data_IF_358060281546
#
_entry.id   IF_358060281546
#
_cell.length_a   1.000
_cell.length_b   1.000
_cell.length_c   1.000
_cell.angle_alpha   90.00
_cell.angle_beta   90.00
_cell.angle_gamma   90.00
#
_symmetry.space_group_name_H-M   'P 1'
#
loop_
_entity.id
_entity.type
_entity.pdbx_description
1 polymer ?
#
# COMPACT_ATOMS: atom_id res chain seq x y z
N UNK A 1 0.72 11.78 6.25
CA UNK A 1 1.24 10.17 5.98
C UNK A 1 1.63 9.68 7.33
N UNK A 2 1.16 8.71 7.74
CA UNK A 2 1.20 8.01 9.15
C UNK A 2 2.38 7.06 8.82
N UNK A 3 2.87 7.44 10.45
CA UNK A 3 4.37 7.36 11.16
C UNK A 3 4.32 5.68 10.45
N UNK A 4 3.54 4.67 11.13
CA UNK A 4 3.15 3.39 10.52
C UNK A 4 3.78 2.99 8.93
N UNK A 5 3.34 3.75 8.32
CA UNK A 5 3.77 3.46 6.79
C UNK A 5 4.48 4.22 6.52
N UNK A 6 5.44 4.82 6.85
CA UNK A 6 6.58 5.58 7.21
C UNK A 6 7.59 4.43 7.40
N UNK A 7 7.53 3.98 8.64
CA UNK A 7 8.11 2.56 9.32
C UNK A 7 8.49 1.42 8.08
N UNK A 8 7.27 0.92 8.03
CA UNK A 8 6.78 -0.18 6.57
C UNK A 8 7.57 -0.07 5.90
N UNK A 9 6.98 0.88 5.10
CA UNK A 9 8.18 1.61 4.35
C UNK A 9 9.61 1.80 3.99
N UNK A 10 10.23 2.07 4.88
CA UNK A 10 11.65 2.20 5.37
C UNK A 10 12.42 0.65 5.49
N UNK A 11 11.77 -0.64 6.32
CA UNK A 11 11.77 -1.74 6.53
C UNK A 11 11.83 -2.37 5.19
N UNK A 12 10.63 -2.51 3.96
CA UNK A 12 10.63 -3.01 3.03
C UNK A 12 11.40 -2.75 2.16
N UNK A 13 11.67 -0.80 1.68
CA UNK A 13 12.48 -0.48 1.23
C UNK A 13 13.73 -1.04 1.24
N UNK A 14 14.20 -1.19 2.64
CA UNK A 14 15.61 -1.68 3.15
C UNK A 14 15.98 -2.76 2.67
N UNK A 15 14.98 -4.19 2.89
CA UNK A 15 14.89 -5.39 1.81
C UNK A 15 14.96 -5.24 0.62
N UNK A 16 14.11 -4.35 -0.14
CA UNK A 16 14.44 -4.34 -1.87
C UNK A 16 15.98 -3.91 -2.19
N UNK A 17 15.83 -2.93 -1.61
CA UNK A 17 18.10 -2.48 -1.37
C UNK A 17 19.00 -3.73 -1.17
N UNK A 18 18.72 -4.63 -0.49
CA UNK A 18 19.60 -5.90 -0.44
C UNK A 18 18.97 -6.78 -1.32
N UNK A 19 18.23 -7.05 -1.51
CA UNK A 19 17.78 -7.49 -3.00
C UNK A 19 18.54 -7.47 -4.46
N UNK A 20 18.47 -6.07 -4.59
CA UNK A 20 19.02 -5.46 -5.51
C UNK A 20 20.61 -5.40 -5.06
N UNK A 21 20.93 -4.98 -4.31
CA UNK A 21 22.32 -5.36 -4.08
C UNK A 21 23.24 -6.58 -4.16
N UNK A 22 22.40 -7.52 -4.05
CA UNK A 22 23.03 -9.09 -4.26
C UNK A 22 22.77 -9.23 -5.55
N UNK A 23 21.71 -8.99 -6.25
CA UNK A 23 21.69 -9.72 -7.41
C UNK A 23 22.75 -8.14 -8.52
N UNK A 24 22.29 -7.52 -8.24
CA UNK A 24 23.52 -6.62 -9.06
C UNK A 24 25.13 -6.31 -8.75
N UNK A 25 25.41 -6.86 -7.44
CA UNK A 25 26.65 -6.21 -7.04
C UNK A 25 27.33 -5.19 -6.50
N UNK A 26 26.59 -4.01 -6.09
CA UNK A 26 26.75 -2.97 -5.87
C UNK A 26 27.51 -2.51 -4.91
N UNK A 27 27.79 -3.17 -4.52
CA UNK A 27 29.01 -3.37 -3.05
C UNK A 27 30.11 -2.40 -3.65
N UNK A 28 30.39 -2.69 -4.71
CA UNK A 28 31.41 -2.17 -5.52
C UNK A 28 31.82 -0.67 -5.77
N UNK A 29 30.64 -0.15 -6.37
CA UNK A 29 29.84 1.23 -6.65
C UNK A 29 30.36 2.44 -5.77
N UNK A 30 31.19 2.36 -4.71
CA UNK A 30 31.53 3.30 -3.47
C UNK A 30 30.15 3.55 -2.54
N UNK A 31 30.05 4.08 -1.14
CA UNK A 31 29.04 4.67 -0.78
C UNK A 31 27.80 5.77 -1.11
N UNK A 32 28.29 6.75 -1.81
CA UNK A 32 27.30 7.45 -2.55
C UNK A 32 26.53 6.79 -4.08
N UNK A 33 26.77 6.06 -4.57
CA UNK A 33 25.86 4.78 -5.07
C UNK A 33 24.73 3.85 -4.48
N UNK A 34 25.44 3.06 -3.38
CA UNK A 34 24.86 2.37 -2.37
C UNK A 34 23.92 3.41 -1.50
N UNK A 35 23.76 4.49 -1.88
CA UNK A 35 22.78 5.57 -0.40
C UNK A 35 22.23 5.79 -1.28
N UNK A 36 22.04 6.51 -2.40
CA UNK A 36 21.03 6.70 -3.31
C UNK A 36 20.27 5.71 -3.66
N UNK A 37 20.51 4.62 -4.06
CA UNK A 37 19.92 3.63 -4.33
C UNK A 37 18.91 2.98 -3.30
N UNK A 38 19.93 2.84 -1.95
CA UNK A 38 18.77 2.57 -0.77
C UNK A 38 17.66 3.88 -0.24
N UNK A 39 17.83 5.09 -0.45
CA UNK A 39 17.20 6.64 -0.67
C UNK A 39 16.04 5.95 -1.93
N UNK A 40 16.27 5.80 -3.23
CA UNK A 40 15.22 5.30 -3.83
C UNK A 40 14.35 4.04 -4.04
N UNK A 41 15.27 2.58 -3.46
CA UNK A 41 14.34 1.83 -2.54
C UNK A 41 12.88 2.14 -1.74
N UNK A 42 13.99 2.83 -0.61
CA UNK A 42 12.43 3.04 0.44
C UNK A 42 11.58 4.57 -0.02
N UNK A 43 12.45 5.66 -0.53
CA UNK A 43 10.80 6.56 -1.70
C UNK A 43 9.68 5.52 -2.52
N UNK A 44 10.30 4.76 -3.10
CA UNK A 44 9.59 4.54 -4.40
C UNK A 44 8.41 3.29 -3.46
N UNK A 45 8.59 2.36 -1.97
CA UNK A 45 8.13 1.37 -0.99
C UNK A 45 7.49 2.42 -0.05
N UNK A 46 7.71 3.57 0.23
CA UNK A 46 6.34 4.19 0.78
C UNK A 46 5.52 4.68 0.03
N UNK A 47 6.16 4.99 -1.06
CA UNK A 47 4.91 5.88 -2.27
C UNK A 47 3.87 4.16 -2.56
N UNK A 48 4.52 3.13 -2.88
CA UNK A 48 3.67 2.07 -3.35
C UNK A 48 2.89 1.69 -2.37
N UNK A 49 3.35 1.58 -0.99
CA UNK A 49 2.17 1.51 0.36
C UNK A 49 1.05 2.44 0.31
N UNK A 50 1.30 3.93 0.48
CA UNK A 50 0.69 4.86 0.26
C UNK A 50 -0.54 4.74 -0.64
N UNK A 51 -0.45 4.53 -2.11
CA UNK A 51 -1.14 4.21 -2.90
C UNK A 51 -1.68 3.18 -3.02
N UNK A 52 -1.54 1.62 -2.07
CA UNK A 52 -2.21 0.49 -1.98
C UNK A 52 -3.21 1.09 -1.18
N UNK A 53 -3.03 1.45 0.08
CA UNK A 53 -3.76 2.21 1.06
C UNK A 53 -4.92 2.98 0.62
N UNK A 54 -4.75 4.02 -0.05
CA UNK A 54 -6.01 4.30 -0.49
C UNK A 54 -6.89 3.73 -1.72
N UNK A 55 -6.42 3.11 -2.48
CA UNK A 55 -7.34 2.52 -3.18
C UNK A 55 -7.76 0.87 -2.57
N UNK A 56 -7.55 0.40 -1.10
CA UNK A 56 -7.98 -0.41 -0.74
C UNK A 56 -9.29 0.45 0.47
N UNK A 57 -8.97 1.42 0.72
CA UNK A 57 -10.20 2.58 1.26
C UNK A 57 -11.19 2.81 0.74
N UNK A 58 -10.86 2.91 -1.23
CA UNK A 58 -11.61 3.11 -2.06
C UNK A 58 -12.63 2.50 -2.29
N UNK A 59 -12.14 0.98 -2.64
CA UNK A 59 -12.74 -0.06 -2.69
C UNK A 59 -13.26 -0.53 -1.52
N UNK A 60 -13.07 -0.21 -0.19
CA UNK A 60 -13.85 -0.54 1.15
C UNK A 60 -15.49 0.20 1.51
N UNK A 61 -15.08 1.72 0.83
CA UNK A 61 -16.03 2.26 0.61
C UNK A 61 -17.20 2.07 -0.43
N UNK A 62 -17.48 1.51 -1.54
CA UNK A 62 -18.09 1.19 -2.06
C UNK A 62 -18.71 0.03 -1.98
N UNK A 63 -18.01 -0.70 -1.59
CA UNK A 63 -18.29 -2.22 -0.50
C UNK A 63 -19.90 -1.63 0.63
N UNK A 64 -19.48 -1.01 1.42
CA UNK A 64 -20.24 -0.48 2.11
C UNK A 64 -21.74 0.06 1.47
N UNK A 65 -21.16 0.99 1.05
CA UNK A 65 -22.55 1.92 -0.08
C UNK A 65 -23.40 1.14 -0.43
N UNK A 66 -22.90 -0.26 -1.23
CA UNK A 66 -23.52 -1.46 -1.46
C UNK A 66 -24.30 -2.32 -1.32
N UNK A 67 -23.85 -2.51 0.47
CA UNK A 67 -24.34 -3.65 1.51
C UNK A 67 -25.68 -2.34 2.35
N UNK A 68 -26.03 -1.48 1.82
CA UNK A 68 -26.30 -0.60 2.77
C UNK A 68 -27.80 -0.29 1.82
N UNK A 69 -27.53 -0.33 0.58
CA UNK A 69 -28.56 -0.20 -0.79
C UNK A 69 -29.66 -1.28 -0.47
N UNK A 70 -28.59 -2.43 -0.82
CA UNK A 70 -28.91 -3.90 -1.01
C UNK A 70 -30.14 -4.02 0.09
N UNK A 71 -29.19 -3.80 1.29
CA UNK A 71 -30.14 -4.03 2.66
C UNK A 71 -31.56 -3.32 2.86
N UNK A 72 -31.39 -1.83 2.04
CA UNK A 72 -32.70 -1.00 2.39
C UNK A 72 -33.91 -1.72 1.31
N UNK A 73 -33.44 -2.25 0.08
CA UNK A 73 -34.33 -3.01 -0.80
C UNK A 73 -34.71 -4.20 -0.38
N UNK A 74 -34.31 -4.86 0.53
CA UNK A 74 -34.44 -6.18 1.23
C UNK A 74 -35.92 -5.76 2.50
N UNK A 75 -35.44 -4.36 3.39
CA UNK A 75 -36.20 -4.04 4.05
C UNK A 75 -37.81 -3.81 3.44
N UNK A 76 -37.89 -3.01 2.26
CA UNK A 76 -38.61 -2.54 1.66
C UNK A 76 -39.62 -3.57 0.88
N UNK A 77 -39.29 -4.70 0.52
CA UNK A 77 -39.68 -6.07 -0.38
C UNK A 77 -39.82 -6.76 1.09
N UNK A 78 -40.08 -6.73 1.97
CA UNK A 78 -40.06 -7.71 3.18
C UNK A 78 -41.30 -6.74 3.81
N UNK A 79 -41.75 -5.95 3.80
CA UNK A 79 -42.51 -4.83 4.32
C UNK A 79 -43.57 -5.04 3.45
N UNK A 80 -43.40 -5.14 2.00
CA UNK A 80 -44.68 -5.11 0.81
C UNK A 80 -45.25 -6.43 0.97
N UNK A 81 -44.60 -7.61 1.40
CA UNK A 81 -44.71 -9.01 1.54
C UNK A 81 -45.71 -9.16 2.61
N UNK A 82 -45.84 -8.19 3.68
CA UNK A 82 -46.23 -8.41 5.15
C UNK A 82 -48.02 -7.67 4.78
#
# INVERSE_FOLDING_TARGET
MDIIIIIAGIILGTGIFFAINTIMDITYFGCGAIVSMWFGCTIFSVVVIALLGEIFLWCLKWIIIGVIIIGGIVMINRAIKN
#
